data_IF_258187582995
#
_entry.id   IF_258187582995
#
_cell.length_a   1.000
_cell.length_b   1.000
_cell.length_c   1.000
_cell.angle_alpha   90.00
_cell.angle_beta   90.00
_cell.angle_gamma   90.00
#
_symmetry.space_group_name_H-M   'P 1'
#
loop_
_entity.id
_entity.type
_entity.pdbx_description
1 polymer ?
#
# COMPACT_ATOMS: atom_id res chain seq x y z
N UNK A 1 60.54 -4.02 -43.73
CA UNK A 1 60.32 -3.73 -42.60
C UNK A 1 59.26 -2.15 -42.69
N UNK A 2 57.98 -3.13 -42.56
CA UNK A 2 56.63 -2.29 -42.17
C UNK A 2 56.53 -1.96 -40.85
N UNK A 3 56.00 -1.15 -40.66
CA UNK A 3 55.35 -0.70 -38.79
C UNK A 3 54.20 -0.55 -39.47
N UNK A 4 53.34 -1.79 -38.66
CA UNK A 4 52.09 -1.36 -38.84
C UNK A 4 52.11 -0.32 -37.38
N UNK A 5 51.23 0.89 -37.23
CA UNK A 5 51.01 1.26 -36.03
C UNK A 5 49.23 0.55 -35.84
N UNK A 6 48.95 0.23 -34.64
CA UNK A 6 48.31 -0.23 -34.06
C UNK A 6 47.38 0.92 -33.67
N UNK A 7 46.22 0.93 -33.85
CA UNK A 7 45.30 1.91 -33.36
C UNK A 7 44.60 1.36 -32.18
N UNK A 8 44.96 2.18 -31.18
CA UNK A 8 44.47 1.28 -29.63
C UNK A 8 42.98 1.74 -29.43
N UNK A 9 41.52 1.35 -30.09
CA UNK A 9 40.18 1.53 -29.72
C UNK A 9 40.09 1.64 -28.27
N UNK A 10 40.61 2.19 -27.75
CA UNK A 10 39.71 2.90 -26.71
C UNK A 10 38.21 3.12 -26.71
N UNK A 11 37.62 2.42 -26.58
CA UNK A 11 35.98 3.21 -26.36
C UNK A 11 35.78 3.45 -24.83
N UNK A 12 35.38 4.74 -24.84
CA UNK A 12 35.15 5.00 -23.76
C UNK A 12 33.98 4.47 -23.69
N UNK A 13 33.72 3.32 -22.31
CA UNK A 13 32.71 3.33 -21.57
C UNK A 13 32.04 4.33 -20.83
N UNK A 14 30.63 4.46 -21.86
CA UNK A 14 30.07 5.61 -21.13
C UNK A 14 29.48 5.63 -19.70
N UNK A 15 30.03 6.35 -18.90
CA UNK A 15 29.76 6.10 -17.50
C UNK A 15 28.17 6.11 -16.92
N UNK A 16 27.75 5.17 -17.80
CA UNK A 16 25.50 5.02 -17.34
C UNK A 16 25.67 5.24 -15.73
N UNK A 17 25.21 6.70 -15.47
CA UNK A 17 24.39 6.76 -14.28
C UNK A 17 23.76 6.01 -14.01
N UNK A 18 24.34 5.10 -12.82
CA UNK A 18 23.30 3.58 -12.39
C UNK A 18 22.04 4.49 -11.66
N UNK A 19 20.99 4.29 -11.70
CA UNK A 19 19.82 5.26 -11.25
C UNK A 19 19.32 4.11 -10.05
N UNK A 20 19.75 4.20 -8.96
CA UNK A 20 19.55 3.30 -7.82
C UNK A 20 17.72 3.65 -7.15
N UNK A 21 17.20 2.63 -6.45
CA UNK A 21 15.88 2.91 -6.60
C UNK A 21 16.01 2.09 -5.07
N UNK A 22 15.05 3.00 -4.09
CA UNK A 22 14.86 2.54 -2.25
C UNK A 22 13.89 1.93 -2.58
N UNK A 23 13.89 0.94 -1.65
CA UNK A 23 11.81 0.65 -1.22
C UNK A 23 11.96 0.37 0.41
N UNK A 24 11.06 0.76 0.98
CA UNK A 24 10.68 0.40 2.04
C UNK A 24 9.79 -1.39 2.31
N UNK A 25 10.67 -1.92 3.23
CA UNK A 25 9.92 -3.63 2.85
C UNK A 25 9.99 -4.02 4.00
N UNK A 26 8.68 -4.69 4.70
CA UNK A 26 8.63 -5.05 6.04
C UNK A 26 8.35 -6.17 6.35
N UNK A 27 8.40 -7.31 7.56
CA UNK A 27 7.59 -8.44 7.61
C UNK A 27 6.15 -7.91 8.67
N UNK A 28 5.40 -8.02 8.68
CA UNK A 28 4.10 -7.70 9.38
C UNK A 28 3.91 -8.70 10.45
N UNK A 29 3.33 -8.19 11.26
CA UNK A 29 3.26 -8.73 12.96
C UNK A 29 3.26 -10.00 12.68
N UNK A 30 1.99 -10.27 12.25
CA UNK A 30 1.97 -12.07 11.99
C UNK A 30 2.96 -12.76 11.56
N UNK A 31 4.04 -12.03 10.99
CA UNK A 31 5.36 -13.12 10.56
C UNK A 31 6.57 -11.74 10.28
N UNK A 32 6.49 -11.22 11.49
CA UNK A 32 7.60 -10.60 12.50
C UNK A 32 8.36 -11.46 12.93
N UNK A 33 9.31 -12.91 12.48
CA UNK A 33 10.09 -13.93 13.24
C UNK A 33 11.60 -14.03 12.83
N UNK A 34 12.12 -14.21 13.44
CA UNK A 34 13.67 -13.53 12.63
C UNK A 34 13.81 -15.25 11.71
N UNK A 35 12.85 -16.54 11.72
CA UNK A 35 13.48 -17.13 10.52
C UNK A 35 12.74 -16.35 9.22
N UNK A 36 11.60 -15.53 9.28
CA UNK A 36 10.93 -15.12 7.78
C UNK A 36 11.75 -13.74 7.81
N UNK A 37 12.87 -13.14 8.65
CA UNK A 37 13.85 -12.11 8.45
C UNK A 37 14.87 -12.75 7.59
N UNK A 38 15.13 -13.90 7.62
CA UNK A 38 16.11 -14.70 7.35
C UNK A 38 15.98 -15.31 5.82
N UNK A 39 14.54 -15.29 5.36
CA UNK A 39 14.06 -15.55 3.92
C UNK A 39 14.20 -14.44 3.45
N UNK A 40 13.84 -13.00 4.50
CA UNK A 40 14.12 -11.85 3.51
C UNK A 40 15.36 -11.32 3.11
N UNK A 41 15.75 -11.42 4.22
CA UNK A 41 17.65 -11.29 3.51
C UNK A 41 18.19 -12.38 2.37
N UNK A 42 18.32 -13.43 2.54
CA UNK A 42 18.57 -14.44 1.46
C UNK A 42 18.03 -14.14 0.32
N UNK A 43 16.87 -13.92 0.14
CA UNK A 43 16.03 -14.00 -1.35
C UNK A 43 16.35 -11.96 -1.44
N UNK A 44 17.34 -10.99 -0.67
CA UNK A 44 17.43 -9.94 -1.67
C UNK A 44 19.05 -9.98 -1.74
N UNK A 45 19.60 -10.76 -1.25
CA UNK A 45 20.76 -11.05 -1.83
C UNK A 45 21.33 -11.87 -3.04
N UNK A 46 20.15 -12.66 -3.23
CA UNK A 46 20.11 -13.74 -4.15
C UNK A 46 19.83 -12.54 -5.57
N UNK A 47 18.88 -11.40 -5.43
CA UNK A 47 18.84 -10.77 -6.78
C UNK A 47 19.33 -9.48 -6.32
N UNK A 48 20.56 -9.47 -5.26
CA UNK A 48 21.35 -8.09 -5.36
C UNK A 48 20.76 -6.87 -4.92
N UNK A 49 19.55 -7.48 -3.82
CA UNK A 49 19.08 -6.13 -3.36
C UNK A 49 20.22 -5.64 -1.73
N UNK A 50 20.31 -4.59 -1.99
CA UNK A 50 21.34 -4.14 -1.08
C UNK A 50 20.56 -3.43 0.56
N UNK A 51 20.80 -4.14 1.56
CA UNK A 51 20.01 -3.95 2.58
C UNK A 51 20.87 -2.31 3.15
N UNK A 52 20.46 -1.20 3.33
CA UNK A 52 20.84 0.22 4.06
C UNK A 52 20.86 0.21 4.78
N UNK A 53 19.55 -0.24 5.76
CA UNK A 53 19.13 0.24 7.14
C UNK A 53 17.82 -1.25 7.69
N UNK A 54 17.86 -1.20 8.90
CA UNK A 54 16.88 -2.56 9.19
C UNK A 54 16.61 -2.23 10.94
N UNK A 55 15.29 -2.23 10.90
CA UNK A 55 15.44 -2.25 12.45
C UNK A 55 13.86 -2.67 12.78
N UNK A 56 13.22 -2.43 14.40
CA UNK A 56 12.06 -2.64 14.93
C UNK A 56 10.98 -1.43 15.19
N UNK A 57 9.64 -1.54 14.75
CA UNK A 57 9.14 -0.51 15.39
C UNK A 57 7.65 -1.32 15.92
N UNK A 58 7.72 -1.27 17.38
CA UNK A 58 6.59 -1.16 18.07
C UNK A 58 4.67 -1.39 17.58
N UNK A 59 4.44 -1.69 18.35
CA UNK A 59 2.67 -1.84 17.35
C UNK A 59 2.35 -0.53 18.71
N UNK A 60 2.61 -0.04 19.97
CA UNK A 60 2.52 1.15 20.38
C UNK A 60 3.31 2.58 19.80
N UNK A 61 4.17 2.54 19.26
CA UNK A 61 5.32 3.35 18.59
C UNK A 61 4.18 3.60 17.71
N UNK A 62 3.78 2.32 16.79
CA UNK A 62 3.03 2.30 15.44
C UNK A 62 1.35 3.27 15.64
N UNK A 63 0.77 2.99 17.29
CA UNK A 63 -0.67 3.50 17.88
C UNK A 63 -0.13 4.96 17.94
N UNK A 64 0.56 5.30 18.66
CA UNK A 64 1.32 6.79 19.17
C UNK A 64 1.30 7.48 18.03
N UNK A 65 1.93 7.39 17.27
CA UNK A 65 2.36 8.26 15.75
C UNK A 65 1.23 7.65 14.48
N UNK A 66 0.50 7.23 14.41
CA UNK A 66 -0.50 7.27 14.05
C UNK A 66 -0.01 6.53 12.14
N UNK A 67 0.92 5.13 12.64
CA UNK A 67 1.96 4.89 11.07
C UNK A 67 1.07 4.38 10.25
N UNK A 68 0.59 3.32 10.88
CA UNK A 68 -0.49 2.58 9.96
C UNK A 68 -1.15 2.90 9.68
N UNK A 69 -1.92 4.34 10.07
CA UNK A 69 -3.39 4.87 9.52
C UNK A 69 -2.51 5.67 8.37
N UNK A 70 -1.71 6.39 8.43
CA UNK A 70 -0.77 7.65 7.35
C UNK A 70 -0.34 6.37 6.51
N UNK A 71 -0.27 5.23 6.59
CA UNK A 71 0.54 4.40 5.55
C UNK A 71 -0.55 4.14 5.02
N UNK A 72 -1.91 3.75 5.32
CA UNK A 72 -3.17 3.36 4.56
C UNK A 72 -4.22 4.44 4.73
N UNK A 73 -3.83 5.78 4.72
CA UNK A 73 -4.58 7.06 4.59
C UNK A 73 -5.63 7.11 4.05
N UNK A 74 -5.50 6.73 2.10
CA UNK A 74 -7.13 6.72 1.58
C UNK A 74 -7.71 5.49 2.67
N UNK A 75 -7.09 4.50 3.18
CA UNK A 75 -8.39 3.44 3.47
C UNK A 75 -8.95 3.95 5.12
N UNK A 76 -7.47 4.55 5.82
CA UNK A 76 -8.11 4.99 7.55
C UNK A 76 -9.01 6.38 7.31
N UNK A 77 -8.92 7.34 6.20
CA UNK A 77 -9.45 8.60 6.04
C UNK A 77 -10.95 8.27 6.28
N UNK A 78 -11.65 7.10 5.11
CA UNK A 78 -12.76 6.54 4.50
C UNK A 78 -13.40 6.00 5.88
N UNK A 79 -12.36 5.49 6.27
CA UNK A 79 -13.20 4.18 7.62
C UNK A 79 -13.16 5.27 8.77
N UNK A 80 -12.59 5.91 9.44
CA UNK A 80 -12.47 6.63 10.70
C UNK A 80 -12.92 8.36 10.38
N UNK A 81 -12.35 9.19 9.56
CA UNK A 81 -12.39 10.66 9.45
C UNK A 81 -13.35 11.15 8.36
N UNK A 82 -13.92 11.16 7.01
CA UNK A 82 -14.54 11.25 6.56
C UNK A 82 -16.04 10.82 6.84
N UNK A 83 -16.87 11.94 6.52
CA UNK A 83 -18.16 11.62 6.47
C UNK A 83 -19.23 11.14 5.36
N UNK A 84 -19.92 10.02 5.14
CA UNK A 84 -20.56 9.68 4.10
C UNK A 84 -20.51 10.99 2.77
N UNK A 85 -20.85 12.33 3.20
CA UNK A 85 -21.39 13.24 2.53
C UNK A 85 -19.96 14.10 1.77
N UNK A 86 -18.99 13.51 2.42
CA UNK A 86 -18.12 13.75 1.80
C UNK A 86 -16.97 12.75 0.75
N UNK A 87 -17.78 11.58 0.65
CA UNK A 87 -17.03 10.91 -0.10
C UNK A 87 -17.36 11.37 -1.33
N UNK A 88 -16.21 11.36 -2.37
CA UNK A 88 -16.56 11.43 -3.66
C UNK A 88 -17.15 9.96 -4.57
N UNK A 89 -18.68 9.11 -4.15
CA UNK A 89 -18.72 7.77 -4.66
C UNK A 89 -18.52 8.38 -6.14
N UNK A 90 -18.38 7.21 -6.70
CA UNK A 90 -18.62 7.19 -7.97
C UNK A 90 -20.68 6.54 -8.26
N UNK A 91 -21.09 7.47 -8.04
CA UNK A 91 -22.75 7.10 -8.03
C UNK A 91 -23.37 5.99 -9.43
N UNK A 92 -23.25 5.92 -10.47
CA UNK A 92 -23.50 4.78 -11.29
C UNK A 92 -23.37 3.80 -10.69
N UNK A 93 -21.75 3.87 -10.35
CA UNK A 93 -21.22 2.27 -10.05
C UNK A 93 -22.18 1.58 -8.79
N UNK A 94 -22.30 2.36 -8.01
CA UNK A 94 -22.85 2.49 -6.89
C UNK A 94 -24.01 1.63 -6.73
N UNK A 95 -24.97 2.62 -7.93
CA UNK A 95 -26.36 2.01 -8.07
C UNK A 95 -26.38 0.72 -9.11
N UNK A 96 -25.18 0.62 -9.86
CA UNK A 96 -25.29 -0.60 -10.59
C UNK A 96 -24.94 -1.81 -9.93
N UNK A 97 -24.73 -1.74 -8.43
CA UNK A 97 -24.04 -2.27 -7.77
C UNK A 97 -25.14 -2.75 -6.70
N UNK A 98 -26.24 -2.13 -6.22
CA UNK A 98 -26.73 -1.43 -4.84
C UNK A 98 -28.41 -1.53 -5.49
N UNK A 99 -28.65 -1.09 -6.75
CA UNK A 99 -30.15 -0.61 -7.60
C UNK A 99 -30.33 0.38 -6.89
N UNK A 100 -29.57 1.13 -5.78
CA UNK A 100 -30.40 2.63 -5.57
C UNK A 100 -29.43 3.58 -5.50
N UNK A 101 -29.93 4.86 -5.40
CA UNK A 101 -29.47 6.07 -5.90
C UNK A 101 -28.70 6.50 -4.46
N UNK A 102 -27.24 7.04 -4.69
CA UNK A 102 -26.77 7.10 -3.88
C UNK A 102 -27.09 8.47 -2.40
N UNK A 103 -27.93 9.56 -3.56
CA UNK A 103 -28.56 10.91 -2.69
C UNK A 103 -29.45 10.73 -2.05
N UNK A 104 -30.41 9.34 -2.09
CA UNK A 104 -31.33 8.47 -1.39
C UNK A 104 -31.10 8.00 -0.03
N UNK A 105 -29.84 7.38 -0.36
CA UNK A 105 -28.94 6.73 0.96
C UNK A 105 -28.73 7.39 1.71
N UNK A 106 -28.15 8.69 1.43
CA UNK A 106 -27.51 9.70 2.16
C UNK A 106 -28.70 10.28 2.90
N UNK A 107 -29.73 11.12 2.38
CA UNK A 107 -31.24 11.78 2.49
C UNK A 107 -31.90 10.85 3.77
N UNK A 108 -31.94 8.97 3.34
CA UNK A 108 -32.10 8.39 4.17
C UNK A 108 -31.11 8.32 5.64
N UNK A 109 -30.21 8.46 5.74
CA UNK A 109 -29.01 8.41 6.68
C UNK A 109 -28.89 7.10 6.78
N UNK A 110 -28.87 5.86 5.88
CA UNK A 110 -28.52 4.26 5.88
C UNK A 110 -26.49 4.56 5.43
N UNK A 111 -25.79 5.70 5.32
CA UNK A 111 -24.49 5.56 5.08
C UNK A 111 -23.59 6.16 6.22
N UNK A 112 -22.94 4.74 6.54
CA UNK A 112 -21.92 5.25 7.91
C UNK A 112 -20.27 5.19 7.30
N UNK A 113 -19.41 5.98 7.91
CA UNK A 113 -17.80 5.38 7.87
C UNK A 113 -17.89 4.06 8.95
N UNK A 114 -16.82 3.49 8.69
CA UNK A 114 -16.79 1.96 9.76
C UNK A 114 -16.87 2.41 11.19
N UNK A 115 -16.17 3.91 12.17
CA UNK A 115 -16.44 3.92 12.94
C UNK A 115 -17.73 4.14 13.52
N UNK A 116 -18.27 5.34 12.54
CA UNK A 116 -20.12 5.06 12.98
C UNK A 116 -20.63 3.90 13.11
N UNK A 117 -20.54 3.13 12.22
CA UNK A 117 -21.46 2.22 11.81
C UNK A 117 -21.16 1.40 13.17
N UNK A 118 -19.97 0.87 13.61
CA UNK A 118 -19.88 0.53 15.06
C UNK A 118 -20.23 1.13 16.27
N UNK A 119 -20.59 2.27 16.33
CA UNK A 119 -21.80 3.34 17.02
C UNK A 119 -23.25 2.84 16.89
N UNK A 120 -23.22 2.92 15.58
CA UNK A 120 -24.92 2.49 15.10
C UNK A 120 -25.41 1.26 15.29
N UNK A 121 -24.20 0.57 15.59
CA UNK A 121 -24.34 -1.39 15.51
C UNK A 121 -24.82 -1.69 17.09
N UNK A 122 -23.44 -0.96 17.54
CA UNK A 122 -23.39 -1.19 18.97
C UNK A 122 -22.37 -2.40 19.41
N UNK A 123 -21.74 -2.44 18.40
CA UNK A 123 -20.31 -3.49 17.81
C UNK A 123 -18.83 -3.05 17.88
N UNK A 124 -18.01 -3.56 18.01
CA UNK A 124 -16.44 -3.50 17.80
C UNK A 124 -16.08 -3.45 16.88
N UNK A 125 -15.02 -3.37 16.42
CA UNK A 125 -14.41 -3.50 15.28
C UNK A 125 -14.28 -4.91 14.91
N UNK A 126 -14.27 -6.03 16.08
CA UNK A 126 -13.95 -7.24 15.48
C UNK A 126 -15.14 -7.87 14.65
N UNK A 127 -16.70 -7.85 15.50
CA UNK A 127 -17.32 -7.64 15.19
C UNK A 127 -18.45 -7.15 13.99
N UNK A 128 -17.78 -6.04 13.62
CA UNK A 128 -18.02 -5.04 12.60
C UNK A 128 -16.84 -6.00 11.32
N UNK A 129 -15.81 -6.15 11.36
CA UNK A 129 -15.10 -7.04 10.45
C UNK A 129 -15.81 -8.15 10.16
N UNK A 130 -16.19 -9.06 11.30
CA UNK A 130 -16.95 -10.62 10.76
C UNK A 130 -18.09 -10.11 10.09
N UNK A 131 -19.25 -9.11 10.49
CA UNK A 131 -20.08 -8.94 9.82
C UNK A 131 -20.09 -8.13 8.26
N UNK A 132 -18.39 -7.77 7.95
CA UNK A 132 -17.81 -7.26 6.71
C UNK A 132 -17.82 -8.35 5.68
N UNK A 133 -17.59 -9.58 6.33
CA UNK A 133 -16.90 -10.90 5.63
C UNK A 133 -18.10 -11.39 4.98
N UNK A 134 -19.26 -11.60 5.80
CA UNK A 134 -20.22 -12.08 5.70
C UNK A 134 -21.08 -11.26 4.58
N UNK A 135 -20.60 -10.15 4.28
CA UNK A 135 -21.52 -9.60 3.42
C UNK A 135 -20.50 -9.43 1.67
N UNK A 136 -19.21 -9.87 2.35
CA UNK A 136 -18.05 -10.03 1.41
C UNK A 136 -18.69 -11.20 0.29
N UNK A 137 -18.59 -12.26 1.20
CA UNK A 137 -19.24 -13.58 0.63
C UNK A 137 -20.64 -14.19 -0.20
N UNK A 138 -21.40 -13.15 0.56
CA UNK A 138 -23.04 -12.85 -0.07
C UNK A 138 -22.46 -11.60 -1.55
N UNK A 139 -21.57 -10.79 -1.59
CA UNK A 139 -21.45 -10.87 -2.41
C UNK A 139 -21.81 -8.80 -2.82
N UNK A 140 -21.93 -8.89 -2.17
CA UNK A 140 -22.53 -7.45 -1.34
C UNK A 140 -21.41 -6.15 -0.52
N UNK A 141 -20.12 -6.54 -1.28
CA UNK A 141 -19.31 -5.69 -1.56
C UNK A 141 -19.20 -4.78 -2.86
N UNK A 142 -18.59 -3.50 -3.03
CA UNK A 142 -18.19 -3.15 -4.19
C UNK A 142 -16.60 -2.28 -4.16
N UNK A 143 -15.98 -2.85 -4.98
CA UNK A 143 -14.72 -1.83 -4.46
C UNK A 143 -14.40 -0.79 -6.09
N UNK A 144 -14.87 0.25 -5.60
CA UNK A 144 -14.64 1.78 -6.38
C UNK A 144 -13.65 1.99 -7.14
N UNK A 145 -12.29 2.04 -6.31
CA UNK A 145 -10.84 2.01 -6.65
C UNK A 145 -9.87 2.04 -5.47
N UNK A 146 -8.23 2.32 -5.54
CA UNK A 146 -7.76 1.99 -4.53
C UNK A 146 -8.18 2.49 -3.41
N UNK A 147 -8.03 1.77 -2.18
CA UNK A 147 -8.32 1.78 -0.59
C UNK A 147 -9.34 2.25 -0.51
N UNK A 148 -10.85 2.19 -1.64
CA UNK A 148 -12.06 2.54 -1.58
C UNK A 148 -13.35 1.30 -1.60
N UNK A 149 -13.56 0.82 -0.53
CA UNK A 149 -15.02 -0.37 -0.32
C UNK A 149 -15.41 0.39 0.26
N UNK A 150 -16.57 -0.32 -0.41
CA UNK A 150 -18.39 -0.19 0.02
C UNK A 150 -19.20 -1.17 0.25
N UNK A 151 -19.42 -1.60 1.36
CA UNK A 151 -20.19 -3.02 2.25
C UNK A 151 -21.94 -2.46 2.22
N UNK A 152 -22.56 -3.28 1.55
CA UNK A 152 -23.92 -2.74 2.09
C UNK A 152 -23.99 -4.10 3.32
N UNK A 153 -24.30 -4.18 4.04
CA UNK A 153 -25.00 -4.66 5.80
C UNK A 153 -26.71 -4.59 6.04
N UNK A 154 -26.67 -6.15 6.10
CA UNK A 154 -28.29 -5.88 6.25
C UNK A 154 -28.48 -6.90 7.51
N UNK A 155 -27.50 -7.51 8.24
CA UNK A 155 -27.88 -8.07 9.10
C UNK A 155 -26.36 -7.89 10.44
N UNK A 156 -26.58 -8.30 11.54
CA UNK A 156 -26.05 -8.14 12.89
C UNK A 156 -24.83 -9.06 12.73
N UNK A 157 -23.93 -9.23 13.85
CA UNK A 157 -22.98 -10.34 14.10
C UNK A 157 -23.17 -11.43 13.81
N UNK A 158 -24.22 -12.02 14.98
CA UNK A 158 -25.28 -13.36 14.95
C UNK A 158 -26.20 -13.57 13.80
N UNK A 159 -26.48 -12.84 12.24
CA UNK A 159 -27.00 -12.79 11.58
C UNK A 159 -28.25 -12.43 11.51
N UNK A 160 -28.83 -11.44 12.62
CA UNK A 160 -29.97 -10.80 12.69
C UNK A 160 -30.12 -10.18 11.80
N UNK A 161 -31.59 -9.77 11.52
CA UNK A 161 -31.45 -8.95 10.34
C UNK A 161 -31.78 -7.55 10.48
N UNK A 162 -31.09 -6.56 10.42
CA UNK A 162 -30.92 -4.96 10.95
C UNK A 162 -32.32 -4.65 10.81
N UNK A 163 -32.90 -3.97 11.02
CA UNK A 163 -34.25 -2.75 11.07
C UNK A 163 -34.36 -2.51 9.85
N UNK A 164 -32.95 -1.38 9.77
CA UNK A 164 -33.09 -0.79 8.61
C UNK A 164 -31.30 -1.34 8.13
N UNK A 165 -30.97 -1.62 6.88
CA UNK A 165 -29.83 -2.09 5.85
C UNK A 165 -29.11 -0.86 6.43
N UNK A 166 -28.13 -1.05 5.92
CA UNK A 166 -26.46 0.12 6.42
C UNK A 166 -25.69 0.08 4.78
N UNK A 167 -24.83 0.97 4.57
CA UNK A 167 -24.03 1.47 4.25
C UNK A 167 -22.56 1.84 4.81
N UNK A 168 -21.71 0.68 4.82
CA UNK A 168 -20.57 1.12 5.62
C UNK A 168 -19.17 1.10 4.44
N UNK A 169 -18.20 1.94 4.63
CA UNK A 169 -16.91 2.24 4.06
C UNK A 169 -15.54 1.52 4.56
N UNK A 170 -15.04 0.76 4.06
CA UNK A 170 -13.74 -0.01 4.70
C UNK A 170 -13.83 -0.51 6.12
N UNK A 171 -14.97 -1.57 5.97
CA UNK A 171 -15.60 -1.96 7.61
C UNK A 171 -13.72 -2.50 8.13
N UNK A 172 -13.47 -3.32 7.45
CA UNK A 172 -12.10 -4.09 7.62
C UNK A 172 -10.98 -3.21 8.16
N UNK A 173 -10.98 -2.18 8.36
CA UNK A 173 -9.64 -1.06 8.57
C UNK A 173 -8.92 -1.34 10.07
N UNK A 174 -10.38 -1.11 10.58
CA UNK A 174 -10.18 -1.02 12.30
C UNK A 174 -9.85 -2.32 13.05
N UNK A 175 -10.14 -3.67 12.02
CA UNK A 175 -9.26 -4.97 12.48
C UNK A 175 -8.22 -5.17 12.24
N UNK A 176 -8.10 -4.42 10.93
CA UNK A 176 -6.39 -4.53 10.09
C UNK A 176 -5.35 -3.72 11.06
N UNK A 177 -5.59 -2.66 11.23
CA UNK A 177 -5.25 -1.61 12.10
C UNK A 177 -4.88 -2.35 13.46
N UNK A 178 -6.23 -2.99 13.96
CA UNK A 178 -5.38 -3.48 15.71
C UNK A 178 -4.09 -4.47 15.40
N UNK A 179 -4.11 -5.38 14.47
CA UNK A 179 -2.87 -6.20 14.20
C UNK A 179 -1.66 -5.66 13.70
N UNK A 180 -1.86 -4.18 13.59
CA UNK A 180 -0.47 -3.58 13.93
C UNK A 180 -0.29 -2.70 15.25
N UNK A 181 -1.12 -2.20 15.56
CA UNK A 181 -1.40 -1.32 16.88
C UNK A 181 -1.45 -2.04 18.33
N UNK A 182 -1.71 -3.83 18.62
CA UNK A 182 -1.57 -4.38 19.57
C UNK A 182 -0.12 -4.79 20.27
N UNK A 183 -0.03 -4.30 21.54
CA UNK A 183 1.00 -4.27 22.48
C UNK A 183 1.83 -5.40 22.03
N UNK A 184 1.75 -6.36 22.08
CA UNK A 184 2.68 -7.42 21.43
C UNK A 184 3.32 -7.17 19.95
N UNK A 185 2.46 -6.28 19.27
CA UNK A 185 2.76 -6.01 17.73
C UNK A 185 3.49 -5.53 17.83
N UNK A 186 4.68 -5.68 16.63
CA UNK A 186 6.25 -5.00 16.23
C UNK A 186 5.98 -5.20 14.46
N UNK A 187 6.66 -4.40 13.91
CA UNK A 187 7.10 -4.77 12.51
C UNK A 187 8.55 -4.99 12.20
N UNK A 188 9.60 -5.45 11.54
CA UNK A 188 10.59 -5.52 11.31
C UNK A 188 10.98 -5.17 10.13
N UNK A 189 11.46 -3.66 9.98
CA UNK A 189 11.33 -3.18 8.16
C UNK A 189 13.10 -2.91 7.72
N UNK A 190 13.30 -3.27 6.61
CA UNK A 190 14.29 -2.92 5.65
C UNK A 190 14.11 -1.74 4.86
N UNK A 191 15.23 -0.63 4.92
CA UNK A 191 15.43 -0.36 3.94
C UNK A 191 16.42 -0.64 3.09
N UNK A 192 15.65 -0.75 1.98
CA UNK A 192 16.61 -1.46 0.71
C UNK A 192 16.91 -0.65 -0.56
N UNK A 193 18.17 -0.70 -1.07
CA UNK A 193 18.63 -0.18 -2.23
C UNK A 193 18.92 -1.14 -3.22
N UNK A 194 18.13 -0.73 -4.96
CA UNK A 194 18.41 -1.82 -5.99
C UNK A 194 18.95 -1.22 -7.16
N UNK A 195 19.48 -1.61 -8.22
CA UNK A 195 19.57 -0.93 -9.46
C UNK A 195 18.38 -1.00 -10.65
N UNK A 196 18.22 -0.32 -11.08
CA UNK A 196 16.46 -0.25 -11.81
C UNK A 196 17.15 -1.01 -13.34
N UNK A 197 18.69 -1.52 -13.63
CA UNK A 197 18.91 -1.76 -14.91
C UNK A 197 18.68 -3.11 -14.92
N UNK A 198 19.22 -3.63 -13.54
CA UNK A 198 19.12 -5.14 -13.22
C UNK A 198 17.63 -5.38 -12.46
N UNK A 199 16.70 -4.86 -11.76
CA UNK A 199 15.65 -5.03 -11.48
C UNK A 199 14.64 -4.28 -11.26
N UNK A 200 13.46 -4.45 -11.93
CA UNK A 200 13.08 -3.39 -12.57
C UNK A 200 11.67 -2.74 -11.46
N UNK A 201 11.30 -2.07 -11.08
CA UNK A 201 10.34 -1.94 -10.01
C UNK A 201 9.03 -3.14 -10.07
N UNK A 202 8.21 -2.93 -10.94
CA UNK A 202 7.55 -4.12 -11.31
C UNK A 202 7.78 -5.76 -11.21
N UNK A 203 9.10 -6.14 -11.30
CA UNK A 203 9.74 -6.85 -11.03
C UNK A 203 9.90 -7.72 -9.01
N UNK A 204 10.41 -6.56 -8.76
CA UNK A 204 10.35 -6.37 -7.61
C UNK A 204 9.44 -6.68 -6.39
N UNK A 205 8.24 -6.05 -7.13
CA UNK A 205 6.98 -6.75 -6.77
C UNK A 205 6.10 -7.72 -7.08
N UNK A 206 6.64 -8.11 -8.26
CA UNK A 206 5.78 -9.44 -9.03
C UNK A 206 6.76 -10.51 -8.94
N UNK A 207 7.68 -10.83 -8.48
CA UNK A 207 8.75 -11.65 -8.60
C UNK A 207 9.79 -11.83 -7.26
N UNK A 208 9.94 -10.74 -6.86
CA UNK A 208 10.95 -10.71 -5.91
C UNK A 208 9.82 -10.92 -4.46
N UNK A 209 8.60 -9.64 -4.32
CA UNK A 209 8.10 -9.87 -2.78
C UNK A 209 6.86 -10.93 -3.39
N UNK A 210 6.15 -11.16 -4.87
CA UNK A 210 4.89 -11.37 -5.07
C UNK A 210 3.75 -10.70 -4.69
N UNK A 211 2.62 -11.45 -5.48
CA UNK A 211 1.16 -10.71 -5.62
C UNK A 211 0.46 -10.71 -4.17
N UNK A 212 -0.22 -9.75 -4.17
CA UNK A 212 -1.08 -9.64 -2.52
C UNK A 212 -1.49 -10.96 -1.98
N UNK A 213 -2.39 -11.71 -3.19
CA UNK A 213 -2.94 -12.53 -2.68
C UNK A 213 -1.71 -13.93 -2.76
N UNK A 214 -1.09 -14.40 -1.21
CA UNK A 214 -0.42 -15.65 -1.20
C UNK A 214 -0.64 -16.87 -2.02
N UNK A 215 -1.64 -17.22 -2.22
CA UNK A 215 -2.19 -18.26 -3.45
C UNK A 215 -1.79 -18.04 -4.20
N UNK A 216 -1.51 -16.91 -5.49
CA UNK A 216 -1.46 -16.62 -6.74
C UNK A 216 0.35 -16.26 -6.75
N UNK A 217 1.01 -16.58 -5.84
CA UNK A 217 2.35 -15.67 -5.52
C UNK A 217 3.46 -16.91 -6.01
N UNK A 218 3.98 -16.45 -6.88
CA UNK A 218 5.57 -17.34 -7.81
C UNK A 218 6.23 -17.95 -5.92
N UNK A 219 6.47 -19.28 -6.22
CA UNK A 219 7.17 -20.05 -5.51
C UNK A 219 8.02 -20.03 -5.07
N UNK A 220 9.18 -19.06 -5.62
CA UNK A 220 10.09 -18.40 -5.53
C UNK A 220 10.37 -16.61 -5.01
N UNK A 221 9.04 -16.11 -4.90
CA UNK A 221 8.98 -15.00 -4.26
C UNK A 221 8.21 -15.18 -2.99
N UNK A 222 9.07 -14.30 -2.04
CA UNK A 222 9.20 -13.86 -0.50
C UNK A 222 7.29 -14.71 -0.25
N UNK A 223 6.02 -13.94 -0.33
CA UNK A 223 5.03 -14.31 -0.23
C UNK A 223 4.27 -15.27 -0.98
N UNK A 224 5.18 -16.32 -1.62
CA UNK A 224 5.25 -18.18 -1.79
C UNK A 224 6.16 -19.15 -1.26
N UNK A 225 7.10 -18.17 -0.65
CA UNK A 225 8.05 -19.20 0.17
C UNK A 225 7.66 -19.02 1.70
N UNK A 226 7.21 -18.01 2.23
CA UNK A 226 6.92 -17.77 3.81
C UNK A 226 5.21 -18.30 3.25
N UNK A 227 4.27 -18.45 2.37
CA UNK A 227 2.92 -19.08 2.56
C UNK A 227 3.58 -20.26 2.53
N UNK A 228 4.35 -20.72 1.84
CA UNK A 228 4.61 -22.50 1.65
C UNK A 228 5.31 -22.92 3.08
N UNK A 229 5.63 -22.20 3.70
CA UNK A 229 6.51 -22.65 4.83
C UNK A 229 6.07 -22.58 6.40
N UNK A 230 4.91 -21.51 5.97
CA UNK A 230 4.34 -20.91 7.20
C UNK A 230 5.04 -21.63 8.71
N UNK A 231 4.41 -23.10 8.37
CA UNK A 231 4.31 -23.47 9.86
C UNK A 231 6.06 -24.13 10.18
N UNK A 232 6.91 -24.21 9.45
CA UNK A 232 8.25 -24.19 9.71
C UNK A 232 8.84 -22.78 9.81
N UNK A 233 8.40 -21.87 9.92
CA UNK A 233 8.95 -20.36 9.94
C UNK A 233 8.32 -20.10 11.25
N UNK A 234 7.28 -20.41 12.03
CA UNK A 234 6.65 -20.58 13.03
C UNK A 234 5.55 -19.69 13.19
N UNK A 235 4.76 -19.09 11.45
CA UNK A 235 3.78 -18.11 11.74
C UNK A 235 2.73 -19.44 12.80
N UNK A 236 1.83 -18.47 12.85
CA UNK A 236 0.38 -19.17 14.07
C UNK A 236 -0.67 -19.61 12.84
N UNK A 237 -0.76 -19.34 11.76
CA UNK A 237 -1.44 -19.99 10.76
C UNK A 237 -1.34 -19.40 9.64
N UNK A 238 -1.97 -20.35 8.45
CA UNK A 238 -1.38 -19.75 6.97
C UNK A 238 -1.65 -18.50 6.53
N UNK A 239 -0.89 -18.14 5.86
CA UNK A 239 -0.89 -16.28 5.35
C UNK A 239 -2.12 -16.42 3.96
N UNK A 240 -2.96 -15.33 3.94
CA UNK A 240 -4.02 -14.82 3.34
C UNK A 240 -3.87 -13.37 2.65
N UNK A 241 -4.64 -13.25 2.04
CA UNK A 241 -4.93 -11.62 1.02
C UNK A 241 -4.08 -10.58 2.39
N UNK A 242 -4.72 -10.26 3.68
CA UNK A 242 -4.80 -9.58 4.44
C UNK A 242 -3.08 -10.07 5.56
N UNK A 243 -3.26 -11.26 5.71
CA UNK A 243 -1.93 -11.80 6.53
C UNK A 243 -1.34 -12.48 5.28
N UNK A 244 -0.63 -11.74 4.55
CA UNK A 244 0.18 -11.87 3.35
C UNK A 244 1.76 -11.70 3.85
N UNK A 245 2.32 -12.36 4.67
CA UNK A 245 3.97 -11.99 5.77
C UNK A 245 4.53 -10.98 5.04
N UNK A 246 4.54 -10.24 4.50
CA UNK A 246 5.24 -9.48 3.90
C UNK A 246 4.86 -8.07 3.15
N UNK A 247 5.10 -6.69 3.42
CA UNK A 247 4.87 -5.31 2.43
C UNK A 247 6.32 -4.62 1.58
N UNK A 248 5.80 -4.39 0.57
CA UNK A 248 6.75 -3.23 0.14
C UNK A 248 6.82 -2.65 -0.74
N UNK A 249 7.14 -0.69 -0.67
CA UNK A 249 6.80 0.11 -1.19
C UNK A 249 6.62 -0.17 -3.00
N UNK A 250 4.99 -0.05 -3.62
CA UNK A 250 4.79 0.18 -4.38
C UNK A 250 5.15 1.01 -5.98
N UNK A 251 6.12 2.12 -5.88
CA UNK A 251 6.41 3.33 -6.70
C UNK A 251 7.71 4.19 -5.78
N UNK A 252 8.72 4.40 -6.96
CA UNK A 252 9.43 5.32 -6.08
C UNK A 252 9.00 6.62 -5.32
N UNK A 253 7.75 7.17 -5.57
CA UNK A 253 6.94 7.83 -4.98
C UNK A 253 6.54 7.56 -3.39
N UNK A 254 5.70 6.29 -3.53
CA UNK A 254 5.21 5.43 -2.19
C UNK A 254 6.28 5.44 -1.19
N UNK A 255 7.77 4.56 -2.01
CA UNK A 255 8.94 4.73 -1.33
C UNK A 255 9.39 5.93 -0.72
N UNK A 256 9.00 6.56 -0.87
CA UNK A 256 9.59 8.45 -0.09
C UNK A 256 8.54 8.51 0.62
N UNK A 257 7.32 8.50 0.56
CA UNK A 257 5.92 8.80 1.11
C UNK A 257 5.94 8.02 2.61
N UNK A 258 6.43 6.73 2.40
CA UNK A 258 6.85 5.39 3.56
C UNK A 258 7.87 5.61 4.19
N UNK A 259 9.39 6.34 3.89
CA UNK A 259 10.88 6.79 3.87
C UNK A 259 10.17 7.43 5.39
N UNK A 260 9.36 8.69 4.71
CA UNK A 260 8.80 10.27 5.33
C UNK A 260 8.32 9.90 6.61
N UNK A 261 7.04 8.72 6.76
CA UNK A 261 6.13 8.34 7.70
C UNK A 261 6.80 7.23 8.69
N UNK A 262 7.45 6.19 8.33
CA UNK A 262 7.83 5.21 9.14
C UNK A 262 9.19 5.56 9.96
N UNK A 263 10.07 5.78 9.07
CA UNK A 263 11.38 6.92 9.52
C UNK A 263 11.71 8.02 10.29
N UNK A 264 10.96 8.59 9.51
CA UNK A 264 10.84 10.61 9.56
C UNK A 264 12.05 11.01 8.98
N UNK A 265 12.17 10.55 7.56
CA UNK A 265 13.36 10.76 6.31
C UNK A 265 12.75 12.40 6.15
N UNK A 266 13.67 13.43 5.85
CA UNK A 266 13.47 14.40 4.82
C UNK A 266 13.10 14.25 3.65
N UNK A 267 12.86 14.91 3.16
CA UNK A 267 12.21 14.77 1.31
C UNK A 267 13.06 15.41 0.86
N UNK A 268 14.15 15.99 1.34
CA UNK A 268 15.27 16.55 0.74
C UNK A 268 16.96 15.42 1.07
N UNK A 269 16.78 14.83 2.02
CA UNK A 269 17.96 13.08 2.29
C UNK A 269 17.31 12.22 1.30
N UNK A 270 15.86 12.16 0.80
CA UNK A 270 15.63 10.57 -0.08
C UNK A 270 15.82 10.98 -1.57
N UNK A 271 16.65 10.16 -1.99
CA UNK A 271 16.72 10.58 -3.75
C UNK A 271 16.27 10.74 -4.60
N UNK A 272 14.98 9.92 -4.11
CA UNK A 272 13.57 10.33 -4.88
C UNK A 272 12.80 11.82 -4.78
N UNK A 273 13.17 11.75 -3.23
CA UNK A 273 12.40 13.22 -3.16
C UNK A 273 13.31 14.57 -3.22
N UNK A 274 14.79 14.30 -3.08
CA UNK A 274 15.53 15.95 -3.77
C UNK A 274 15.20 15.62 -5.23
N UNK A 275 14.92 14.70 -5.93
CA UNK A 275 14.92 14.75 -7.66
C UNK A 275 13.87 15.09 -7.49
N UNK A 276 12.37 15.11 -6.76
CA UNK A 276 11.36 15.73 -6.87
C UNK A 276 11.56 17.34 -6.78
N UNK A 277 11.87 18.18 -5.99
CA UNK A 277 12.46 19.38 -5.51
C UNK A 277 13.44 19.79 -6.82
N UNK A 278 14.23 18.98 -7.09
CA UNK A 278 15.07 19.72 -8.56
C UNK A 278 14.22 20.00 -9.74
N UNK A 279 13.16 19.09 -9.79
CA UNK A 279 12.40 19.07 -10.97
C UNK A 279 11.21 20.29 -10.88
N UNK A 280 11.37 20.78 -9.81
CA UNK A 280 10.47 22.06 -9.34
C UNK A 280 9.00 21.50 -8.69
N UNK A 281 8.95 20.44 -7.98
CA UNK A 281 7.19 20.17 -7.72
C UNK A 281 7.75 21.13 -6.16
N UNK A 282 6.91 21.18 -5.52
CA UNK A 282 7.23 22.36 -4.05
C UNK A 282 6.95 21.10 -3.15
N UNK A 283 7.47 20.93 -2.12
CA UNK A 283 7.41 20.28 -0.58
C UNK A 283 6.17 20.00 -0.43
N UNK A 284 5.24 21.73 -0.15
CA UNK A 284 4.01 21.19 0.51
C UNK A 284 3.20 19.93 -0.43
N UNK A 285 3.53 19.83 -2.40
CA UNK A 285 2.48 19.04 -3.28
C UNK A 285 3.12 17.82 -2.67
N UNK A 286 4.81 17.71 -2.79
CA UNK A 286 5.28 16.09 -2.13
C UNK A 286 4.30 15.47 -1.07
N UNK A 287 4.54 16.35 0.40
CA UNK A 287 3.28 15.94 1.89
C UNK A 287 2.07 15.94 1.13
N UNK A 288 1.38 16.56 0.46
CA UNK A 288 -0.33 16.34 -0.27
C UNK A 288 -0.44 15.31 -0.73
N UNK A 289 0.81 14.87 -1.69
CA UNK A 289 0.60 13.74 -2.68
C UNK A 289 0.83 12.57 -1.89
N UNK A 290 1.77 12.58 -0.61
CA UNK A 290 1.43 10.90 0.00
C UNK A 290 0.93 10.68 0.90
N UNK A 291 -0.33 10.88 0.74
CA UNK A 291 -1.70 10.44 1.35
C UNK A 291 -2.27 9.86 0.52
N UNK A 292 -2.18 9.69 -1.13
CA UNK A 292 -2.57 9.30 -2.01
C UNK A 292 -4.09 10.15 -2.25
N UNK A 293 -4.14 11.39 -2.88
CA UNK A 293 -4.97 12.48 -3.21
C UNK A 293 -5.63 12.23 -4.31
N UNK A 294 -6.53 12.70 -4.93
CA UNK A 294 -7.22 12.44 -5.81
C UNK A 294 -6.56 13.71 -6.81
N UNK A 295 -5.60 13.21 -7.31
CA UNK A 295 -5.23 14.34 -8.82
C UNK A 295 -5.82 14.71 -10.05
N UNK A 296 -5.94 15.81 -10.81
CA UNK A 296 -6.20 15.42 -12.34
C UNK A 296 -5.26 14.28 -12.83
N UNK A 297 -5.32 13.68 -13.82
CA UNK A 297 -5.04 12.59 -14.61
C UNK A 297 -4.99 12.87 -16.14
N UNK A 298 -6.59 13.81 -16.64
CA UNK A 298 -6.46 13.51 -17.83
C UNK A 298 -7.86 14.38 -18.14
N UNK A 299 -7.86 15.57 -18.56
CA UNK A 299 -8.62 16.66 -18.92
C UNK A 299 -9.60 17.01 -17.25
N UNK A 300 -10.57 16.52 -17.42
CA UNK A 300 -11.78 16.28 -16.24
C UNK A 300 -11.60 15.57 -15.15
N UNK A 301 -10.86 14.43 -15.51
CA UNK A 301 -11.03 13.06 -15.27
C UNK A 301 -9.99 13.53 -13.82
N UNK A 302 -10.24 12.95 -12.19
CA UNK A 302 -9.05 12.20 -11.12
C UNK A 302 -9.08 10.91 -11.06
N UNK A 303 -7.73 11.17 -10.27
CA UNK A 303 -7.61 9.19 -10.13
C UNK A 303 -6.43 9.34 -8.94
N UNK A 304 -6.20 8.40 -8.30
CA UNK A 304 -5.44 8.31 -7.55
C UNK A 304 -3.55 8.39 -7.74
N UNK A 305 -3.11 9.23 -7.03
CA UNK A 305 -1.85 9.30 -7.34
C UNK A 305 -0.75 8.17 -7.36
N UNK A 306 -0.92 7.31 -6.21
CA UNK A 306 -0.50 6.48 -6.45
C UNK A 306 -0.56 5.01 -7.47
N UNK A 307 -1.72 4.99 -7.94
CA UNK A 307 -2.57 4.11 -8.69
C UNK A 307 -1.92 4.69 -9.79
N UNK A 308 -1.32 5.64 -10.34
CA UNK A 308 -0.60 6.42 -11.78
C UNK A 308 0.80 6.23 -11.86
N UNK A 309 1.28 5.33 -10.61
CA UNK A 309 3.02 5.72 -10.51
C UNK A 309 3.54 4.67 -10.00
N UNK A 310 2.32 3.33 -9.61
CA UNK A 310 2.58 1.96 -9.25
C UNK A 310 3.63 1.33 -10.29
N UNK A 311 4.31 0.82 -9.94
CA UNK A 311 5.07 0.10 -10.52
C UNK A 311 6.17 0.43 -11.75
N UNK A 312 6.04 1.90 -11.74
CA UNK A 312 7.12 2.46 -12.34
C UNK A 312 8.49 2.56 -11.68
N UNK A 313 9.71 2.30 -12.98
CA UNK A 313 10.63 2.84 -12.24
C UNK A 313 11.33 4.36 -11.69
N UNK A 314 12.15 4.86 -11.26
CA UNK A 314 12.91 6.23 -10.53
C UNK A 314 12.66 7.23 -11.78
N UNK A 315 13.48 6.90 -12.87
CA UNK A 315 12.95 8.04 -13.99
C UNK A 315 11.69 8.29 -14.66
N UNK A 316 10.65 6.98 -14.68
CA UNK A 316 9.62 7.38 -15.63
C UNK A 316 8.68 8.06 -14.29
N UNK A 317 8.92 7.63 -13.02
CA UNK A 317 8.09 7.90 -12.40
C UNK A 317 7.94 9.18 -11.60
N UNK A 318 9.34 9.83 -11.77
CA UNK A 318 9.98 11.31 -12.07
C UNK A 318 8.83 12.59 -13.08
N UNK A 319 9.23 12.10 -14.51
CA UNK A 319 8.50 11.84 -15.35
C UNK A 319 6.98 12.36 -15.31
N UNK A 320 6.18 10.71 -14.49
CA UNK A 320 4.90 11.10 -14.59
C UNK A 320 4.78 12.21 -13.64
N UNK A 321 5.48 11.97 -12.21
CA UNK A 321 5.04 12.99 -11.36
C UNK A 321 4.84 14.83 -11.79
N UNK A 322 5.99 15.20 -12.69
CA UNK A 322 6.39 16.17 -13.01
C UNK A 322 4.87 16.40 -14.10
N UNK A 323 4.65 15.63 -14.60
CA UNK A 323 3.50 15.38 -16.33
C UNK A 323 2.31 16.29 -14.89
N UNK A 324 1.62 15.15 -14.19
CA UNK A 324 0.57 15.53 -13.11
C UNK A 324 0.68 16.63 -12.53
N UNK A 325 1.93 17.24 -12.06
CA UNK A 325 1.75 18.25 -11.00
C UNK A 325 1.77 19.26 -12.51
N UNK A 326 2.10 19.90 -13.73
CA UNK A 326 1.76 20.63 -14.35
C UNK A 326 0.23 20.92 -15.04
N UNK A 327 -0.61 19.77 -14.41
CA UNK A 327 -1.80 19.70 -15.06
C UNK A 327 -2.71 20.17 -14.26
N UNK A 328 -2.09 19.96 -12.55
CA UNK A 328 -3.01 20.81 -11.26
C UNK A 328 -3.59 22.59 -11.74
#
# INVERSE_FOLDING_TARGET
>A
RGCEDHVDGTTHGSNKIMVKQTAFVFAKPHADLPAVHAVMKTKFDEVGINVLKEGDISGKSIDENKYIDQHYYAIASKATILTPDKLNIPTDKFKDQFGEEWSKVLEDGRAFNAMDACTKLGVDAVALDKIWGKAKKAGKLIKFGGGFYCGYLENDAEDKPLATPIYTFNAFFMEMRGKFTSADAHIHYFLVEYDSDTLKWADFRGKVLGPTDPAAAPADALRGIISADWEKLGLSGPCNTGDNAVHASASPFEGLAEQMNWLQMKIEENPFGAALLKAGIPEDTIKAWSVDPQVKIAGDKKGSIFDQLEDMDFQECLDTCTTLYKMQ
#
